data_IF_137747717261
#
_entry.id   IF_137747717261
#
_cell.length_a   1.000
_cell.length_b   1.000
_cell.length_c   1.000
_cell.angle_alpha   90.00
_cell.angle_beta   90.00
_cell.angle_gamma   90.00
#
_symmetry.space_group_name_H-M   'P 1'
#
loop_
_entity.id
_entity.type
_entity.pdbx_description
1 polymer ?
#
# COMPACT_ATOMS: atom_id res chain seq x y z
N UNK A 1 -0.78 -2.38 11.16
CA UNK A 1 -0.72 -2.79 9.73
C UNK A 1 0.46 -1.61 9.36
N UNK A 2 0.98 -2.72 8.26
CA UNK A 2 2.17 -2.04 7.53
C UNK A 2 2.23 -0.82 6.54
N UNK A 3 2.75 0.55 7.03
CA UNK A 3 2.57 1.23 6.26
C UNK A 3 3.43 1.53 4.43
N UNK A 4 3.12 1.90 3.67
CA UNK A 4 4.14 2.33 2.79
C UNK A 4 3.71 3.69 1.62
N UNK A 5 4.65 4.22 1.54
CA UNK A 5 3.88 5.45 1.32
C UNK A 5 5.05 6.06 0.04
N UNK A 6 4.62 7.08 -0.70
CA UNK A 6 5.92 7.86 -1.41
C UNK A 6 5.72 9.17 -0.92
N UNK A 7 6.93 9.70 -0.85
CA UNK A 7 7.28 11.01 0.10
C UNK A 7 7.12 10.78 1.69
N UNK A 8 7.92 11.48 2.45
CA UNK A 8 7.38 11.18 3.96
C UNK A 8 6.45 12.07 4.41
N UNK A 9 6.49 12.98 3.92
CA UNK A 9 4.68 13.89 4.44
C UNK A 9 3.50 12.65 4.40
N UNK A 10 3.46 12.21 2.95
CA UNK A 10 2.20 11.78 2.60
C UNK A 10 2.15 10.09 3.54
N UNK A 11 3.49 9.51 4.00
CA UNK A 11 3.48 8.55 4.33
C UNK A 11 3.07 9.07 6.37
N UNK A 12 3.83 10.09 6.64
CA UNK A 12 3.19 10.07 8.19
C UNK A 12 1.72 10.63 8.47
N UNK A 13 1.27 11.21 6.96
CA UNK A 13 0.01 11.04 7.13
C UNK A 13 -0.93 9.94 6.97
N UNK A 14 -0.25 9.26 6.71
CA UNK A 14 -0.84 8.07 6.09
C UNK A 14 -0.90 7.11 7.69
N UNK A 15 -0.01 7.42 8.06
CA UNK A 15 0.56 6.59 9.96
C UNK A 15 -0.81 6.91 11.44
N UNK A 16 -0.88 8.63 10.39
CA UNK A 16 -1.79 9.64 11.27
C UNK A 16 -3.70 9.38 10.76
N UNK A 17 -3.87 9.00 9.37
CA UNK A 17 -5.15 8.33 9.36
C UNK A 17 -5.24 7.29 10.31
N UNK A 18 -4.50 6.21 10.32
CA UNK A 18 -4.76 4.70 10.89
C UNK A 18 -4.44 5.03 12.21
N UNK A 19 -3.73 5.80 12.77
CA UNK A 19 -3.96 6.08 14.55
C UNK A 19 -5.00 6.63 14.75
N UNK A 20 -5.76 7.77 13.98
CA UNK A 20 -6.97 8.27 14.50
C UNK A 20 -8.36 7.79 14.60
N UNK A 21 -7.83 6.43 13.42
CA UNK A 21 -9.09 5.17 13.24
C UNK A 21 -8.33 4.23 14.44
N UNK A 22 -7.95 4.49 15.19
CA UNK A 22 -7.75 3.75 16.56
C UNK A 22 -6.91 2.04 16.05
N UNK A 23 -6.00 2.21 14.78
CA UNK A 23 -5.52 1.19 13.95
C UNK A 23 -3.90 1.36 15.00
N UNK A 24 -2.77 0.45 14.87
CA UNK A 24 -1.49 0.78 14.97
C UNK A 24 -0.61 -0.06 14.15
N UNK A 25 0.05 1.30 13.38
CA UNK A 25 0.78 1.42 12.72
C UNK A 25 1.99 0.33 13.03
N UNK A 26 2.62 -0.40 12.27
CA UNK A 26 3.74 -1.39 12.98
C UNK A 26 5.29 -0.87 11.42
N UNK A 27 5.01 -0.27 10.59
CA UNK A 27 5.95 0.39 9.79
C UNK A 27 5.53 1.73 9.09
N UNK A 28 6.83 2.33 9.02
CA UNK A 28 7.23 3.66 8.04
C UNK A 28 8.45 3.23 7.19
N UNK A 29 7.53 2.86 5.72
CA UNK A 29 8.13 2.90 4.69
C UNK A 29 8.04 4.22 3.84
N UNK A 30 8.66 4.97 3.48
CA UNK A 30 8.75 5.71 2.39
C UNK A 30 9.76 4.92 1.04
N UNK A 31 8.79 5.28 0.00
CA UNK A 31 9.33 4.61 -1.25
C UNK A 31 10.49 5.93 -2.21
N UNK A 32 10.35 7.19 -1.80
CA UNK A 32 10.38 8.10 -2.64
C UNK A 32 10.07 8.04 -3.71
N UNK A 33 10.50 9.20 -4.87
CA UNK A 33 10.08 9.45 -5.97
C UNK A 33 10.29 8.59 -7.22
N UNK A 34 9.83 8.20 -8.28
CA UNK A 34 10.50 7.28 -9.60
C UNK A 34 10.72 6.13 -8.55
N UNK A 35 10.44 4.78 -8.03
CA UNK A 35 10.51 4.03 -7.45
C UNK A 35 10.00 2.89 -8.66
N UNK A 36 10.96 1.91 -8.97
CA UNK A 36 11.23 1.35 -10.26
C UNK A 36 9.78 -0.20 -9.51
N UNK A 37 9.28 -0.98 -10.69
CA UNK A 37 8.45 -2.31 -9.96
C UNK A 37 8.94 -2.92 -9.15
N UNK A 38 10.76 -3.14 -9.61
CA UNK A 38 11.61 -3.88 -8.29
C UNK A 38 11.83 -3.73 -6.80
N UNK A 39 12.00 -2.22 -7.00
CA UNK A 39 12.17 -1.80 -5.52
C UNK A 39 10.51 -1.47 -4.63
N UNK A 40 9.39 -1.50 -5.38
CA UNK A 40 7.79 -1.33 -5.04
C UNK A 40 8.33 -2.99 -4.16
N UNK A 41 8.76 -3.95 -4.86
CA UNK A 41 8.10 -5.38 -4.80
C UNK A 41 9.13 -5.80 -3.69
N UNK A 42 10.66 -5.09 -3.86
CA UNK A 42 11.38 -5.18 -2.16
C UNK A 42 10.97 -4.71 -0.88
N UNK A 43 10.28 -3.58 -1.23
CA UNK A 43 9.67 -2.86 -0.18
C UNK A 43 7.93 -3.83 0.32
N UNK A 44 7.47 -4.33 -0.60
CA UNK A 44 5.92 -4.74 -0.56
C UNK A 44 6.48 -5.87 0.38
N UNK A 45 7.54 -6.70 -0.03
CA UNK A 45 8.42 -7.75 0.56
C UNK A 45 8.45 -7.94 1.90
N UNK A 46 9.31 -6.92 1.72
CA UNK A 46 9.84 -6.36 3.55
C UNK A 46 8.66 -6.16 4.60
N UNK A 47 8.18 -5.28 4.18
CA UNK A 47 6.77 -5.15 5.04
C UNK A 47 5.70 -6.84 5.25
N UNK A 48 5.47 -7.59 4.57
CA UNK A 48 4.91 -8.41 4.11
C UNK A 48 5.25 -9.63 5.42
N UNK A 49 6.54 -9.72 5.60
CA UNK A 49 7.63 -10.13 6.05
C UNK A 49 7.21 -10.28 7.55
N UNK A 50 7.32 -8.66 7.87
CA UNK A 50 7.38 -8.07 9.14
C UNK A 50 6.00 -9.15 9.82
N UNK A 51 6.72 -9.73 11.08
CA UNK A 51 5.65 -10.33 11.55
C UNK A 51 4.28 -9.77 12.53
N UNK A 52 4.71 -8.15 13.17
CA UNK A 52 3.73 -7.60 13.18
C UNK A 52 2.64 -7.08 12.61
N UNK A 53 3.04 -6.93 10.77
CA UNK A 53 1.88 -6.58 9.99
C UNK A 53 0.91 -7.58 9.79
N UNK A 54 -0.01 -7.15 9.70
CA UNK A 54 -1.59 -8.08 9.97
C UNK A 54 -2.10 -7.70 8.61
N UNK A 55 -2.01 -6.09 8.18
CA UNK A 55 -2.80 -5.85 6.62
C UNK A 55 -1.21 -4.97 6.24
N UNK A 56 -1.60 -4.72 5.06
CA UNK A 56 -0.37 -3.75 4.35
C UNK A 56 -1.69 -2.48 3.74
N UNK A 57 -1.17 -1.36 4.22
CA UNK A 57 -1.73 -0.26 3.41
C UNK A 57 -0.72 0.95 2.62
N UNK A 58 -0.88 0.43 0.98
CA UNK A 58 -0.01 1.27 0.03
C UNK A 58 -1.02 2.23 -0.38
N UNK A 59 -0.45 3.40 -0.18
CA UNK A 59 -0.65 5.04 -0.31
C UNK A 59 -0.21 5.41 -1.11
N UNK A 60 -0.26 5.59 -2.46
CA UNK A 60 0.93 6.05 -3.34
C UNK A 60 0.06 7.49 -4.27
N UNK A 61 0.77 8.84 -4.40
CA UNK A 61 0.44 9.63 -4.90
C UNK A 61 1.59 9.31 -6.16
N UNK A 62 0.83 9.10 -7.47
CA UNK A 62 1.72 9.29 -8.44
C UNK A 62 2.17 10.52 -9.31
N UNK A 63 3.26 10.85 -9.70
CA UNK A 63 4.21 11.65 -10.28
C UNK A 63 5.12 11.08 -11.00
N UNK A 64 6.28 10.99 -10.41
CA UNK A 64 7.73 10.47 -11.13
C UNK A 64 7.43 8.57 -10.73
N UNK A 65 6.78 8.53 -9.61
CA UNK A 65 6.48 7.31 -9.61
C UNK A 65 5.11 6.64 -10.23
N UNK A 66 4.97 5.96 -10.87
CA UNK A 66 3.75 5.43 -11.54
C UNK A 66 2.99 4.69 -11.09
N UNK A 67 1.57 4.65 -10.91
CA UNK A 67 0.03 4.07 -10.56
C UNK A 67 0.65 2.23 -11.10
N UNK A 68 0.67 2.38 -12.49
CA UNK A 68 0.81 1.14 -13.07
C UNK A 68 1.96 0.32 -12.70
N UNK A 69 3.11 1.20 -12.52
CA UNK A 69 4.57 -0.28 -11.57
C UNK A 69 4.28 0.15 -10.11
N UNK A 70 3.72 0.65 -9.44
CA UNK A 70 3.19 0.15 -8.51
C UNK A 70 2.25 -1.36 -7.87
N UNK A 71 1.65 -1.06 -8.94
CA UNK A 71 0.39 -2.25 -9.08
C UNK A 71 1.31 -3.48 -9.44
N UNK A 72 2.25 -3.44 -10.66
CA UNK A 72 2.76 -4.57 -11.27
C UNK A 72 3.64 -4.91 -9.86
N UNK A 73 4.59 -3.95 -8.88
CA UNK A 73 5.50 -4.68 -7.85
C UNK A 73 4.42 -5.29 -6.69
N UNK A 74 3.15 -4.87 -6.52
CA UNK A 74 2.59 -5.43 -5.41
C UNK A 74 1.90 -6.89 -6.31
N UNK A 75 1.32 -7.07 -7.61
CA UNK A 75 1.53 -8.31 -7.88
C UNK A 75 2.34 -8.97 -7.82
N UNK A 76 3.68 -9.02 -8.13
CA UNK A 76 4.47 -9.83 -8.50
C UNK A 76 4.97 -10.38 -7.05
N UNK A 77 4.88 -9.08 -5.70
CA UNK A 77 5.20 -9.96 -4.57
C UNK A 77 4.00 -10.50 -4.05
N UNK A 78 2.46 -10.25 -4.48
CA UNK A 78 1.82 -11.32 -4.05
C UNK A 78 1.96 -12.76 -4.85
N UNK A 79 2.39 -12.68 -5.79
CA UNK A 79 2.76 -14.21 -6.94
C UNK A 79 3.84 -14.81 -5.99
N UNK A 80 5.21 -13.88 -5.91
CA UNK A 80 6.07 -14.80 -5.20
C UNK A 80 5.72 -15.31 -3.80
N UNK A 81 4.76 -14.35 -3.30
CA UNK A 81 5.24 -14.85 -1.64
C UNK A 81 4.11 -15.82 -1.36
N UNK A 82 2.70 -15.86 -1.93
CA UNK A 82 1.91 -16.47 -1.68
C UNK A 82 1.27 -16.14 -0.48
N UNK A 83 1.65 -14.70 -0.26
CA UNK A 83 0.77 -13.77 0.97
C UNK A 83 -0.45 -13.82 1.33
N UNK A 84 -0.46 -14.28 2.74
CA UNK A 84 -2.54 -14.09 2.65
C UNK A 84 -2.66 -12.69 3.39
N UNK A 85 -1.60 -12.32 3.83
CA UNK A 85 -1.84 -11.02 4.31
C UNK A 85 -2.43 -10.03 3.35
N UNK A 86 -3.87 -9.35 3.82
CA UNK A 86 -4.61 -8.38 3.08
C UNK A 86 -3.65 -6.98 2.65
N UNK A 87 -3.43 -6.52 1.52
CA UNK A 87 -3.30 -5.61 0.88
C UNK A 87 -4.31 -4.41 0.37
N UNK A 88 -4.25 -3.81 0.96
CA UNK A 88 -5.41 -2.22 0.74
C UNK A 88 -4.66 -1.18 0.11
N UNK A 89 -5.24 -0.77 -1.52
CA UNK A 89 -3.99 0.18 -1.81
C UNK A 89 -5.22 1.58 -2.42
N UNK A 90 -4.30 2.26 -2.15
CA UNK A 90 -4.70 3.79 -2.54
C UNK A 90 -4.02 4.49 -3.47
N UNK A 91 -4.28 4.88 -4.95
CA UNK A 91 -3.55 5.53 -5.74
C UNK A 91 -4.23 6.69 -6.28
N UNK A 92 -3.20 7.94 -6.61
CA UNK A 92 -3.75 8.86 -7.82
C UNK A 92 -2.25 9.42 -8.27
N UNK A 93 -3.33 9.62 -9.20
CA UNK A 93 -2.18 10.61 -10.76
C UNK A 93 -1.84 9.68 -11.58
N UNK A 94 -0.80 10.01 -11.75
CA UNK A 94 0.31 9.17 -13.63
C UNK A 94 0.08 7.71 -13.52
N UNK A 95 -0.75 7.38 -14.70
CA UNK A 95 -1.23 6.23 -15.05
C UNK A 95 -2.23 5.19 -13.74
N UNK A 96 -3.25 6.22 -13.06
CA UNK A 96 -4.00 5.58 -12.15
C UNK A 96 -4.81 4.65 -12.75
N UNK A 97 -5.31 5.14 -13.84
CA UNK A 97 -6.90 4.29 -14.06
C UNK A 97 -5.99 2.43 -15.03
N UNK A 98 -4.93 2.92 -15.40
CA UNK A 98 -4.09 1.32 -15.57
C UNK A 98 -3.64 0.73 -14.42
N UNK A 99 -2.96 1.46 -13.39
CA UNK A 99 -2.96 1.08 -11.89
C UNK A 99 -3.92 0.51 -11.60
N UNK A 100 -5.05 0.64 -11.45
CA UNK A 100 -6.19 0.44 -10.79
C UNK A 100 -6.64 -0.68 -11.46
N UNK A 101 -6.72 -0.67 -12.68
CA UNK A 101 -7.28 -1.89 -13.62
C UNK A 101 -6.16 -3.14 -13.39
N UNK A 102 -5.32 -3.38 -13.32
CA UNK A 102 -4.08 -4.12 -13.00
C UNK A 102 -4.60 -4.59 -11.56
N UNK A 103 -4.92 -3.80 -10.34
CA UNK A 103 -4.73 -4.63 -9.05
C UNK A 103 -6.17 -5.03 -9.30
N UNK A 104 -7.55 -4.70 -10.16
CA UNK A 104 -8.59 -5.12 -9.97
C UNK A 104 -8.42 -6.43 -10.91
N UNK A 105 -8.19 -6.27 -11.92
CA UNK A 105 -7.58 -7.88 -12.27
C UNK A 105 -6.81 -8.78 -11.83
N UNK A 106 -5.99 -8.88 -10.60
CA UNK A 106 -5.14 -9.46 -9.46
C UNK A 106 -6.08 -9.46 -8.35
N UNK A 107 -7.07 -9.34 -8.40
CA UNK A 107 -8.45 -8.98 -7.30
C UNK A 107 -7.74 -8.75 -5.81
N UNK A 108 -6.80 -7.38 -6.37
CA UNK A 108 -6.52 -6.33 -5.36
C UNK A 108 -7.36 -5.14 -5.38
N UNK A 109 -8.18 -4.64 -4.52
CA UNK A 109 -9.25 -3.48 -4.70
C UNK A 109 -8.54 -2.49 -4.50
N UNK A 110 -8.88 -1.49 -4.94
CA UNK A 110 -8.37 -0.21 -4.71
C UNK A 110 -9.31 1.01 -3.92
N UNK A 111 -9.09 1.77 -3.08
CA UNK A 111 -10.03 2.99 -2.51
C UNK A 111 -9.23 4.60 -2.93
N UNK A 112 -10.33 5.37 -3.02
CA UNK A 112 -10.39 6.31 -3.61
C UNK A 112 -9.68 7.51 -2.70
N UNK A 113 -10.12 7.23 -1.46
CA UNK A 113 -10.40 8.50 0.01
C UNK A 113 -9.21 7.81 0.32
N UNK A 114 -8.38 8.96 1.41
CA UNK A 114 -7.43 7.88 2.35
C UNK A 114 -8.04 7.50 3.85
N UNK A 115 -9.36 7.79 3.66
CA UNK A 115 -10.05 7.52 4.86
C UNK A 115 -10.55 6.16 4.41
N UNK A 116 -10.77 5.70 3.72
CA UNK A 116 -11.35 4.96 3.73
C UNK A 116 -10.95 3.42 3.69
N UNK A 117 -9.60 3.96 2.79
CA UNK A 117 -8.33 2.83 2.70
C UNK A 117 -7.84 2.59 3.93
N UNK A 118 -8.00 3.57 5.48
CA UNK A 118 -7.32 2.85 6.43
C UNK A 118 -8.06 2.57 6.98
N UNK A 119 -9.63 3.00 7.10
CA UNK A 119 -10.75 2.20 7.56
C UNK A 119 -10.27 1.03 7.59
N UNK A 120 -10.80 0.69 6.08
CA UNK A 120 -10.17 -0.97 5.70
C UNK A 120 -9.17 -1.71 6.23
N UNK A 121 -7.93 -0.92 5.76
CA UNK A 121 -6.35 -1.31 6.57
C UNK A 121 -6.65 -1.47 7.99
N UNK A 122 -7.32 -1.27 9.07
CA UNK A 122 -7.93 -1.24 10.20
C UNK A 122 -8.82 -2.39 10.49
N UNK A 123 -9.93 -2.40 10.06
CA UNK A 123 -10.63 -3.67 9.67
C UNK A 123 -9.96 -4.79 9.56
N UNK A 124 -9.25 -5.15 8.46
CA UNK A 124 -8.46 -6.21 7.98
C UNK A 124 -7.48 -6.88 8.77
N UNK A 125 -7.19 -5.69 9.82
CA UNK A 125 -5.86 -6.16 10.72
C UNK A 125 -6.03 -6.45 12.04
N UNK A 126 -7.95 -6.36 12.26
CA UNK A 126 -8.58 -7.36 13.46
C UNK A 126 -8.49 -6.01 14.70
N UNK A 127 -8.56 -4.72 13.75
CA UNK A 127 -9.03 -3.89 14.71
C UNK A 127 -10.22 -4.20 15.43
N UNK A 128 -10.46 -3.35 16.60
CA UNK A 128 -11.34 -4.36 17.51
C UNK A 128 -12.68 -2.76 17.41
#
# INVERSE_FOLDING_TARGET
IGIIGNGAGLTMATLDSVTLLGGKPATFLDLGGGASPERIETAVTFVVKDPRVRAVFVNILGGITRCDDTARGIIETRKRLGSEKPVVVRMMGTNEEEGRRLLMEAGIDTLDTMEEAAERAVALAGGS
#
